data_IF_540273397614
#
_entry.id   IF_540273397614
#
_cell.length_a   1.000
_cell.length_b   1.000
_cell.length_c   1.000
_cell.angle_alpha   90.00
_cell.angle_beta   90.00
_cell.angle_gamma   90.00
#
_symmetry.space_group_name_H-M   'P 1'
#
loop_
_entity.id
_entity.type
_entity.pdbx_description
1 polymer ?
#
# COMPACT_ATOMS: atom_id res chain seq x y z
N UNK A 1 3.14 -42.98 17.86
CA UNK A 1 3.84 -42.06 16.73
C UNK A 1 2.56 -42.11 16.14
N UNK A 2 2.38 -41.26 14.86
CA UNK A 2 1.35 -40.68 14.30
C UNK A 2 0.14 -40.15 14.57
N UNK A 3 0.25 -38.79 14.52
CA UNK A 3 -1.29 -38.19 14.40
C UNK A 3 -0.20 -36.70 13.95
N UNK A 4 -0.63 -36.31 12.78
CA UNK A 4 -0.24 -34.39 12.67
C UNK A 4 0.11 -34.89 11.15
N UNK A 5 -0.41 -35.70 10.16
CA UNK A 5 -0.38 -35.41 8.76
C UNK A 5 -1.06 -34.76 8.12
N UNK A 6 -2.71 -35.14 8.55
CA UNK A 6 -3.40 -34.89 7.96
C UNK A 6 -4.80 -33.87 8.00
N UNK A 7 -4.02 -32.56 8.66
CA UNK A 7 -4.62 -31.44 8.85
C UNK A 7 -4.22 -30.51 7.64
N UNK A 8 -3.59 -30.71 6.90
CA UNK A 8 -3.15 -29.43 5.54
C UNK A 8 -3.99 -29.70 4.52
N UNK A 9 -5.44 -30.80 4.44
CA UNK A 9 -5.77 -31.27 3.36
C UNK A 9 -7.17 -30.62 3.11
N UNK A 10 -7.34 -29.68 3.71
CA UNK A 10 -9.10 -29.48 3.73
C UNK A 10 -9.19 -27.56 4.28
N UNK A 11 -8.48 -26.88 3.28
CA UNK A 11 -9.16 -25.64 3.37
C UNK A 11 -9.29 -25.15 1.79
N UNK A 12 -10.67 -24.67 2.11
CA UNK A 12 -10.96 -24.25 0.48
C UNK A 12 -10.10 -23.07 0.42
N UNK A 13 -9.23 -23.12 -0.83
CA UNK A 13 -7.93 -22.19 -0.86
C UNK A 13 -8.87 -21.61 -1.87
N UNK A 14 -9.39 -20.38 -2.31
CA UNK A 14 -9.12 -19.59 -3.32
C UNK A 14 -8.08 -19.61 -3.70
N UNK A 15 -8.13 -20.12 -4.96
CA UNK A 15 -6.58 -20.51 -5.35
C UNK A 15 -5.99 -19.22 -5.71
N UNK A 16 -4.56 -18.91 -4.55
CA UNK A 16 -3.96 -17.70 -4.85
C UNK A 16 -2.88 -17.73 -5.51
N UNK A 17 -2.74 -16.70 -6.37
CA UNK A 17 -2.28 -16.13 -7.18
C UNK A 17 -0.72 -17.39 -7.19
N UNK A 18 -0.17 -18.11 -8.56
CA UNK A 18 1.06 -19.08 -8.26
C UNK A 18 2.34 -18.06 -8.41
N UNK A 19 2.36 -16.38 -9.38
CA UNK A 19 3.35 -16.03 -9.43
C UNK A 19 3.65 -15.19 -8.57
N UNK A 20 2.77 -14.82 -7.48
CA UNK A 20 2.66 -13.90 -6.34
C UNK A 20 2.76 -14.89 -5.21
N UNK A 21 2.81 -15.89 -5.16
CA UNK A 21 2.95 -17.01 -4.27
C UNK A 21 4.25 -17.62 -4.49
N UNK A 22 5.22 -17.55 -5.98
CA UNK A 22 6.51 -17.54 -6.44
C UNK A 22 7.17 -16.60 -5.92
N UNK A 23 6.95 -15.35 -6.02
CA UNK A 23 7.95 -14.11 -5.71
C UNK A 23 7.86 -13.90 -4.25
N UNK A 24 6.89 -14.29 -3.26
CA UNK A 24 6.74 -14.24 -1.78
C UNK A 24 7.80 -15.33 -1.17
N UNK A 25 7.61 -16.80 -1.98
CA UNK A 25 8.29 -17.61 -1.12
C UNK A 25 10.29 -17.60 -1.89
N UNK A 26 10.18 -16.52 -3.61
CA UNK A 26 11.74 -16.27 -3.82
C UNK A 26 12.51 -15.27 -2.54
N UNK A 27 11.33 -14.36 -2.30
CA UNK A 27 11.69 -13.43 -0.89
C UNK A 27 12.37 -13.95 0.18
N UNK A 28 11.57 -15.05 0.52
CA UNK A 28 11.73 -15.98 2.18
C UNK A 28 13.13 -16.71 2.04
N UNK A 29 13.32 -17.09 0.88
CA UNK A 29 14.67 -18.49 0.92
C UNK A 29 15.61 -17.18 0.27
N UNK A 30 15.69 -16.62 -0.50
CA UNK A 30 16.67 -15.56 -1.07
C UNK A 30 16.64 -14.27 0.21
N UNK A 31 16.03 -13.59 0.87
CA UNK A 31 16.10 -12.85 1.36
C UNK A 31 16.12 -11.63 1.37
N UNK A 32 16.08 -11.36 -0.57
CA UNK A 32 16.19 -9.73 -1.00
C UNK A 32 14.77 -10.16 -1.89
N UNK A 33 14.19 -9.12 -2.40
CA UNK A 33 13.03 -9.37 -4.04
C UNK A 33 14.24 -9.59 -5.13
N UNK A 34 13.46 -9.95 -6.25
CA UNK A 34 14.43 -9.85 -7.49
C UNK A 34 14.69 -8.50 -7.49
N UNK A 35 16.02 -8.49 -8.42
CA UNK A 35 16.50 -7.31 -8.51
C UNK A 35 15.65 -6.73 -9.85
N UNK A 36 15.18 -5.57 -9.95
CA UNK A 36 14.24 -5.08 -11.40
C UNK A 36 14.77 -4.54 -12.35
N UNK A 37 15.09 -4.94 -13.14
CA UNK A 37 15.83 -3.89 -14.15
C UNK A 37 14.52 -3.11 -14.94
N UNK A 38 14.55 -1.97 -15.14
CA UNK A 38 13.65 -0.82 -15.23
C UNK A 38 12.88 -1.77 -17.26
N UNK A 39 11.99 -2.88 -16.87
CA UNK A 39 11.54 -3.34 -18.18
C UNK A 39 10.76 -2.27 -19.23
N UNK A 40 10.20 -2.86 -20.28
CA UNK A 40 9.18 -2.05 -21.05
C UNK A 40 7.99 -1.56 -20.09
N UNK A 41 7.30 -0.41 -20.61
CA UNK A 41 5.95 0.03 -20.16
C UNK A 41 5.11 -1.38 -19.99
N UNK A 42 4.60 -1.92 -20.71
CA UNK A 42 3.74 -3.26 -20.86
C UNK A 42 4.54 -4.07 -19.68
N UNK A 43 5.85 -4.32 -19.12
CA UNK A 43 6.43 -5.48 -18.11
C UNK A 43 6.45 -4.54 -17.03
N UNK A 44 6.53 -3.31 -16.98
CA UNK A 44 6.49 -3.05 -15.63
C UNK A 44 4.58 -2.48 -15.20
N UNK A 45 3.79 -2.42 -15.64
CA UNK A 45 2.63 -2.75 -15.35
C UNK A 45 1.71 -3.97 -15.25
N UNK A 46 2.52 -5.08 -15.93
CA UNK A 46 2.60 -6.44 -15.35
C UNK A 46 3.03 -7.22 -13.89
N UNK A 47 4.68 -6.33 -13.72
CA UNK A 47 5.21 -6.67 -12.56
C UNK A 47 4.59 -5.18 -11.35
N UNK A 48 3.74 -4.28 -11.67
CA UNK A 48 2.81 -3.92 -10.73
C UNK A 48 1.85 -4.74 -10.22
N UNK A 49 1.12 -5.23 -11.22
CA UNK A 49 -0.01 -6.05 -10.68
C UNK A 49 0.45 -7.51 -9.65
N UNK A 50 1.69 -7.88 -10.05
CA UNK A 50 2.55 -8.92 -9.51
C UNK A 50 2.63 -8.59 -8.11
N UNK A 51 3.27 -7.45 -7.86
CA UNK A 51 3.48 -6.19 -6.24
C UNK A 51 1.84 -6.46 -5.87
N UNK A 52 1.27 -5.85 -6.25
CA UNK A 52 -0.11 -5.68 -5.69
C UNK A 52 -0.51 -6.80 -5.28
N UNK A 53 -0.87 -8.05 -6.37
CA UNK A 53 -1.28 -9.04 -5.62
C UNK A 53 -0.60 -9.76 -4.39
N UNK A 54 1.06 -10.04 -4.28
CA UNK A 54 2.01 -9.79 -3.89
C UNK A 54 1.61 -9.57 -1.82
N UNK A 55 1.26 -8.44 -2.27
CA UNK A 55 0.95 -7.43 -1.52
C UNK A 55 -0.11 -7.94 -0.23
N UNK A 56 -1.56 -8.21 -0.95
CA UNK A 56 -2.55 -8.52 -0.69
C UNK A 56 -2.33 -10.11 -0.19
N UNK A 57 -1.60 -11.11 -0.87
CA UNK A 57 -1.75 -12.37 -0.26
C UNK A 57 -0.66 -12.24 1.02
N UNK A 58 0.09 -11.15 1.65
CA UNK A 58 1.01 -10.81 2.46
C UNK A 58 0.13 -10.10 3.73
N UNK A 59 -0.79 -9.52 3.30
CA UNK A 59 -1.86 -8.75 4.25
C UNK A 59 -2.66 -10.18 4.64
N UNK A 60 -3.20 -11.07 3.97
CA UNK A 60 -4.27 -12.20 4.37
C UNK A 60 -3.08 -13.04 5.61
N UNK A 61 -1.95 -13.40 4.80
CA UNK A 61 -1.37 -14.30 6.11
C UNK A 61 -0.03 -13.39 7.07
N UNK A 62 -0.66 -12.01 7.13
CA UNK A 62 0.14 -11.26 8.34
C UNK A 62 1.35 -11.59 8.45
N UNK A 63 2.09 -10.71 6.99
CA UNK A 63 3.51 -10.72 6.46
C UNK A 63 4.09 -8.95 6.42
N UNK A 64 3.46 -8.51 7.54
CA UNK A 64 4.07 -6.94 7.48
C UNK A 64 5.65 -6.63 7.04
N UNK A 65 6.60 -7.25 7.37
CA UNK A 65 7.92 -6.90 7.22
C UNK A 65 7.44 -6.78 5.38
N UNK A 66 7.10 -8.00 4.80
CA UNK A 66 7.27 -8.18 3.56
C UNK A 66 6.68 -7.37 2.25
N UNK A 67 5.13 -7.04 3.16
CA UNK A 67 4.53 -6.19 2.83
C UNK A 67 4.99 -4.27 2.75
N UNK A 68 6.18 -3.85 3.66
CA UNK A 68 6.52 -2.96 3.74
C UNK A 68 8.08 -2.60 2.31
N UNK A 69 8.35 -3.90 1.93
CA UNK A 69 9.55 -4.46 1.07
C UNK A 69 8.43 -4.18 0.09
N UNK A 70 7.26 -5.04 -0.39
CA UNK A 70 6.65 -4.66 -1.35
C UNK A 70 5.99 -3.14 -1.59
N UNK A 71 5.48 -2.36 -0.85
CA UNK A 71 5.11 -1.06 -0.51
C UNK A 71 6.69 -0.38 -1.01
N UNK A 72 7.41 -0.81 -0.90
CA UNK A 72 8.73 0.20 -1.09
C UNK A 72 8.97 0.34 -2.77
N UNK A 73 9.26 -0.96 -3.41
CA UNK A 73 9.14 -1.40 -4.94
C UNK A 73 8.21 -0.78 -5.75
N UNK A 74 6.52 -0.82 -5.14
CA UNK A 74 5.17 -0.17 -5.31
C UNK A 74 5.82 1.82 -5.73
N UNK A 75 5.95 1.84 -4.84
CA UNK A 75 6.32 3.19 -5.00
C UNK A 75 7.20 3.91 -6.11
N UNK A 76 8.76 3.13 -6.06
CA UNK A 76 9.50 3.40 -6.98
C UNK A 76 8.69 3.22 -8.61
N UNK A 77 8.36 2.10 -8.78
CA UNK A 77 7.82 1.64 -10.07
C UNK A 77 6.84 3.04 -10.61
N UNK A 78 6.05 3.22 -9.93
CA UNK A 78 4.74 4.07 -9.69
C UNK A 78 4.85 5.72 -10.01
N UNK A 79 6.66 6.03 -9.40
CA UNK A 79 7.10 7.09 -9.96
C UNK A 79 8.09 7.34 -11.22
N UNK A 80 8.08 6.04 -12.01
CA UNK A 80 9.02 6.18 -13.52
C UNK A 80 7.87 5.63 -14.31
N UNK A 81 6.43 5.09 -14.43
CA UNK A 81 5.22 4.56 -15.10
C UNK A 81 3.98 5.58 -14.62
N UNK A 82 3.72 5.37 -15.91
CA UNK A 82 2.55 5.89 -16.13
C UNK A 82 1.56 4.68 -16.05
N UNK A 83 0.81 4.27 -15.05
CA UNK A 83 -0.09 2.87 -15.04
C UNK A 83 -1.77 3.89 -15.65
N UNK A 84 -2.01 2.90 -16.04
CA UNK A 84 -3.52 3.20 -17.18
C UNK A 84 -4.77 3.57 -15.59
N UNK A 85 -5.31 4.25 -15.92
CA UNK A 85 -6.66 4.68 -14.89
C UNK A 85 -7.22 3.21 -14.73
N UNK A 86 -7.83 2.38 -15.44
CA UNK A 86 -8.31 0.61 -15.47
C UNK A 86 -7.77 0.18 -14.71
N UNK A 87 -6.51 0.20 -14.93
CA UNK A 87 -5.19 -0.84 -13.67
C UNK A 87 -5.55 -0.29 -12.35
N UNK A 88 -5.51 1.17 -12.05
CA UNK A 88 -5.36 1.35 -10.90
C UNK A 88 -6.65 1.53 -9.87
N UNK A 89 -7.63 1.09 -11.01
CA UNK A 89 -9.27 0.99 -10.61
C UNK A 89 -9.23 -0.40 -9.81
N UNK A 90 -8.86 -1.01 -10.75
CA UNK A 90 -8.75 -2.59 -10.53
C UNK A 90 -7.68 -2.93 -9.47
N UNK A 91 -6.91 -2.35 -8.66
CA UNK A 91 -6.23 -2.54 -8.14
C UNK A 91 -6.85 -1.93 -6.60
N UNK A 92 -7.46 -1.30 -6.79
CA UNK A 92 -8.18 -0.48 -5.28
C UNK A 92 -8.97 -1.40 -5.50
N UNK A 93 -9.78 -1.77 -6.06
CA UNK A 93 -11.24 -2.19 -5.47
C UNK A 93 -10.98 -3.94 -4.90
N UNK A 94 -9.67 -4.70 -5.36
CA UNK A 94 -8.97 -5.57 -4.67
C UNK A 94 -8.00 -5.60 -3.31
N UNK A 95 -7.86 -4.35 -3.10
CA UNK A 95 -7.06 -3.69 -1.82
C UNK A 95 -7.82 -3.62 -0.64
N UNK A 96 -7.35 -4.44 0.63
CA UNK A 96 -8.09 -3.91 1.64
C UNK A 96 -8.43 -2.99 1.96
N UNK A 97 -9.86 -2.65 2.62
CA UNK A 97 -9.68 -1.20 3.25
C UNK A 97 -9.72 -0.92 4.14
N UNK A 98 -9.03 0.27 4.29
CA UNK A 98 -8.10 0.87 5.41
C UNK A 98 -6.37 0.58 5.43
N UNK A 99 -5.98 -0.45 4.02
CA UNK A 99 -4.55 -0.44 4.54
C UNK A 99 -3.92 0.77 3.15
N UNK A 100 -2.93 0.65 3.84
CA UNK A 100 -1.92 1.59 2.97
C UNK A 100 -2.12 1.27 1.79
N UNK A 101 -1.78 0.25 0.76
CA UNK A 101 -2.22 0.34 -0.25
C UNK A 101 -3.03 0.42 -0.95
N UNK A 102 -4.37 0.12 -0.88
CA UNK A 102 -5.65 1.02 -0.95
C UNK A 102 -5.71 2.49 -0.67
N UNK A 103 -4.86 2.97 0.28
CA UNK A 103 -4.76 4.95 -0.07
C UNK A 103 -3.93 4.87 -0.69
N UNK A 104 -2.59 4.31 -1.44
CA UNK A 104 -1.81 4.84 -2.38
C UNK A 104 -2.57 4.64 -3.42
N UNK A 105 -3.44 3.46 -3.85
CA UNK A 105 -4.26 3.73 -5.56
C UNK A 105 -5.09 4.22 -5.57
N UNK A 106 -6.06 4.87 -4.38
CA UNK A 106 -6.56 6.25 -3.97
C UNK A 106 -5.99 7.67 -4.65
N UNK A 107 -5.07 7.48 -3.90
CA UNK A 107 -3.69 9.09 -3.97
C UNK A 107 -3.38 9.11 -6.04
N UNK A 108 -3.40 7.89 -6.19
CA UNK A 108 -3.15 7.43 -7.95
C UNK A 108 -4.43 7.97 -8.69
N UNK A 109 -5.18 7.15 -8.57
CA UNK A 109 -6.69 7.40 -9.46
C UNK A 109 -6.97 8.86 -9.05
N UNK A 110 -7.00 9.46 -7.93
CA UNK A 110 -6.78 10.92 -7.62
C UNK A 110 -6.16 12.06 -8.74
N UNK A 111 -4.60 11.34 -8.50
CA UNK A 111 -3.48 12.30 -9.24
C UNK A 111 -3.55 12.13 -10.99
N UNK A 112 -4.25 10.94 -11.21
CA UNK A 112 -4.40 10.51 -12.89
C UNK A 112 -6.08 11.48 -12.93
N UNK A 113 -6.98 11.61 -12.00
CA UNK A 113 -8.58 12.51 -12.63
C UNK A 113 -8.06 13.79 -12.72
N UNK A 114 -7.20 14.22 -11.82
CA UNK A 114 -6.96 15.65 -12.13
C UNK A 114 -5.89 16.17 -12.94
N UNK A 115 -5.10 15.35 -13.25
CA UNK A 115 -4.12 15.72 -14.39
C UNK A 115 -5.01 15.24 -15.90
N UNK A 116 -5.91 14.68 -16.27
CA UNK A 116 -6.63 13.96 -17.12
C UNK A 116 -7.55 14.91 -17.60
N UNK A 117 -8.46 15.86 -16.89
CA UNK A 117 -9.87 16.56 -16.81
C UNK A 117 -10.92 15.53 -16.69
N UNK A 118 -11.90 16.18 -16.27
CA UNK A 118 -13.42 15.81 -15.73
C UNK A 118 -14.27 14.67 -16.81
N UNK A 119 -13.60 14.37 -17.38
CA UNK A 119 -14.15 13.36 -18.93
C UNK A 119 -13.66 11.78 -18.75
N UNK A 120 -12.63 11.72 -18.12
CA UNK A 120 -12.84 10.00 -17.22
C UNK A 120 -13.31 9.99 -16.09
N UNK A 121 -13.59 11.03 -15.32
CA UNK A 121 -14.83 10.81 -14.34
C UNK A 121 -15.51 9.84 -14.17
N UNK A 122 -16.31 10.30 -15.65
CA UNK A 122 -17.57 9.41 -15.81
C UNK A 122 -17.20 7.87 -15.58
N UNK A 123 -16.28 7.62 -16.08
CA UNK A 123 -16.09 5.73 -15.78
C UNK A 123 -16.56 5.09 -14.14
N UNK A 124 -15.72 6.32 -13.22
CA UNK A 124 -16.13 5.90 -11.46
C UNK A 124 -17.58 5.10 -11.22
N UNK A 125 -18.00 3.88 -11.10
CA UNK A 125 -18.83 4.01 -10.17
C UNK A 125 -18.36 3.74 -8.64
N UNK A 126 -17.29 4.37 -8.34
CA UNK A 126 -17.21 4.17 -6.68
C UNK A 126 -16.55 5.11 -6.59
N UNK A 127 -16.61 6.61 -6.18
CA UNK A 127 -16.44 7.95 -6.19
C UNK A 127 -16.45 7.93 -4.27
N UNK A 128 -17.41 7.48 -4.27
CA UNK A 128 -17.51 7.39 -2.88
C UNK A 128 -16.68 6.75 -2.03
N UNK A 129 -16.31 5.27 -2.00
CA UNK A 129 -15.06 4.81 -1.88
C UNK A 129 -13.82 5.27 -1.95
N UNK A 130 -13.47 6.05 -3.03
CA UNK A 130 -12.48 6.86 -3.29
C UNK A 130 -12.26 8.04 -2.30
N UNK A 131 -13.22 8.77 -2.12
CA UNK A 131 -13.62 9.41 -1.14
C UNK A 131 -13.17 9.09 0.38
N UNK A 132 -13.71 7.99 0.68
CA UNK A 132 -13.74 7.48 1.88
C UNK A 132 -12.35 7.00 2.25
N UNK A 133 -11.63 6.76 1.30
CA UNK A 133 -10.06 6.17 1.74
C UNK A 133 -9.64 7.58 1.82
N UNK A 134 -9.34 8.95 0.74
CA UNK A 134 -9.02 10.43 0.75
C UNK A 134 -9.41 10.66 2.23
N UNK A 135 -10.85 10.62 2.85
CA UNK A 135 -10.96 11.08 4.36
C UNK A 135 -9.70 10.65 5.34
N UNK A 136 -9.90 8.96 5.05
CA UNK A 136 -9.14 8.57 6.27
C UNK A 136 -7.79 8.95 6.15
N UNK A 137 -7.44 9.38 4.65
CA UNK A 137 -5.79 9.97 4.72
C UNK A 137 -5.65 11.20 5.48
N UNK A 138 -6.58 11.89 5.13
CA UNK A 138 -7.15 13.49 5.63
C UNK A 138 -6.85 13.22 7.09
N UNK A 139 -7.70 12.57 7.88
CA UNK A 139 -7.98 12.34 8.92
C UNK A 139 -6.58 11.88 10.16
N UNK A 140 -5.59 11.17 9.65
CA UNK A 140 -4.72 10.10 9.79
C UNK A 140 -3.76 11.69 9.63
N UNK A 141 -3.69 12.71 8.31
CA UNK A 141 -2.98 13.52 8.44
C UNK A 141 -3.06 14.86 9.45
N UNK A 142 -4.39 15.04 9.80
CA UNK A 142 -4.78 15.68 10.49
C UNK A 142 -4.23 15.17 11.55
N UNK A 143 -4.77 13.81 12.41
CA UNK A 143 -4.04 13.60 13.42
C UNK A 143 -2.57 13.57 13.74
N UNK A 144 -1.51 13.49 12.91
CA UNK A 144 -0.17 13.66 12.48
C UNK A 144 -0.11 15.11 13.20
N UNK A 145 -0.74 15.91 12.10
CA UNK A 145 -0.72 17.41 12.66
C UNK A 145 -0.83 17.84 13.81
N UNK A 146 -1.91 17.44 14.32
CA UNK A 146 -2.50 17.74 15.63
C UNK A 146 -1.62 17.24 17.09
N UNK A 147 -1.00 15.96 16.59
CA UNK A 147 0.01 15.24 17.33
C UNK A 147 1.23 15.79 17.08
N UNK A 148 1.80 16.52 16.34
CA UNK A 148 2.90 17.42 16.36
C UNK A 148 2.57 18.47 17.10
N UNK A 149 1.44 18.99 16.65
CA UNK A 149 1.27 20.43 17.35
C UNK A 149 1.40 20.46 18.35
N UNK A 150 0.41 19.26 19.03
CA UNK A 150 0.71 19.09 20.84
C UNK A 150 2.05 18.70 21.42
N UNK A 151 3.20 18.29 20.91
CA UNK A 151 4.65 17.85 20.36
C UNK A 151 5.41 19.34 20.69
N UNK A 152 4.94 20.04 19.69
CA UNK A 152 5.88 21.27 19.35
C UNK A 152 5.29 22.16 20.24
N UNK A 153 3.84 22.25 21.53
CA UNK A 153 3.46 23.05 22.55
C UNK A 153 3.99 22.55 23.74
N UNK A 154 4.35 21.24 23.83
CA UNK A 154 5.46 20.54 25.18
C UNK A 154 6.46 21.27 24.90
N UNK A 155 7.04 20.70 23.54
CA UNK A 155 8.65 21.19 23.41
C UNK A 155 8.68 22.96 24.04
N UNK A 156 8.02 23.58 23.85
CA UNK A 156 7.74 25.13 23.85
C UNK A 156 8.06 25.33 25.52
N UNK A 157 6.67 24.55 26.48
CA UNK A 157 6.48 24.75 27.51
C UNK A 157 7.71 24.03 28.59
N UNK A 158 8.24 23.04 28.60
CA UNK A 158 9.64 22.81 28.63
C UNK A 158 10.99 23.55 28.82
N UNK A 159 10.90 24.30 27.54
CA UNK A 159 12.18 25.57 26.98
C UNK A 159 11.45 26.95 27.95
N UNK A 160 10.13 26.95 28.06
CA UNK A 160 10.12 28.13 28.85
C UNK A 160 10.62 27.96 31.04
N UNK A 161 9.74 26.43 31.10
CA UNK A 161 10.35 25.85 32.08
C UNK A 161 11.94 25.90 32.63
N UNK A 162 12.68 25.40 31.54
CA UNK A 162 13.86 25.56 31.98
C UNK A 162 14.53 27.34 31.96
N UNK A 163 14.21 27.63 31.56
CA UNK A 163 14.53 29.48 30.96
C UNK A 163 13.88 29.95 32.48
N UNK A 164 12.93 29.84 33.05
CA UNK A 164 12.78 30.37 34.18
C UNK A 164 13.38 29.33 35.94
N UNK A 165 14.86 28.36 35.70
CA UNK A 165 15.40 28.02 36.75
C UNK A 165 17.03 28.68 36.33
N UNK A 166 17.18 29.47 35.44
CA UNK A 166 18.86 30.05 35.54
C UNK A 166 18.74 31.53 36.13
N UNK A 167 17.74 31.76 36.52
CA UNK A 167 17.33 33.05 37.07
C UNK A 167 17.85 33.03 38.96
#
# INVERSE_FOLDING_TARGET
>A
MKAGADAFADSHHDEEDPDACKLILYYIVKGSMPDIEFLTPEANTEYQELLTVAWCLCHKHAMPKLQNLLMAQLLVLIQEVYTELDDISAAFKKTPAGSSLRKLMAEQLMCRICMGGLEEWQVLENVSGIEGAMVEIADASGAYHRDNAVWNDRAGEQKKQAYMVEE
#
